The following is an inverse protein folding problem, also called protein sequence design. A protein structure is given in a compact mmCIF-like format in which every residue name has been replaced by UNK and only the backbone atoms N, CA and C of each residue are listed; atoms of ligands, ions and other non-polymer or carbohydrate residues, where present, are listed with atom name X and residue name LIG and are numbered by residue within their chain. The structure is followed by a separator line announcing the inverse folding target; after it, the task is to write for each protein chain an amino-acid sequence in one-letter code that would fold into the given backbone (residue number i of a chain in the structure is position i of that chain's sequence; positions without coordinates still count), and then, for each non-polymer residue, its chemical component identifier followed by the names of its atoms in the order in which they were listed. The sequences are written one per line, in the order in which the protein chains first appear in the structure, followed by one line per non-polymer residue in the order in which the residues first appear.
data_IF_357206591439
#
_entry.id   IF_357206591439
#
_cell.length_a   1.000
_cell.length_b   1.000
_cell.length_c   1.000
_cell.angle_alpha   90.00
_cell.angle_beta   90.00
_cell.angle_gamma   90.00
#
_symmetry.space_group_name_H-M   'P 1'
#
loop_
_entity.id
_entity.type
_entity.pdbx_description
1 polymer ?
#
# COMPACT_ATOMS: atom_id res chain seq x y z
N UNK A 1 5.71 -15.38 -3.00
CA UNK A 1 5.71 -15.04 -0.85
C UNK A 1 7.26 -15.94 -1.04
N UNK A 2 8.31 -15.04 -0.92
CA UNK A 2 9.99 -15.58 -0.52
C UNK A 2 9.71 -16.15 0.86
N UNK A 3 11.17 -17.16 1.12
CA UNK A 3 11.80 -17.43 2.50
C UNK A 3 12.68 -17.64 2.26
N UNK A 4 13.49 -17.50 3.15
CA UNK A 4 14.88 -17.41 3.19
C UNK A 4 15.19 -18.83 3.46
N UNK A 5 16.50 -18.99 3.65
CA UNK A 5 16.98 -20.29 3.90
C UNK A 5 16.72 -20.54 5.36
N UNK A 6 16.58 -22.15 5.82
CA UNK A 6 16.47 -22.42 7.52
C UNK A 6 17.66 -22.75 7.97
N UNK A 7 18.11 -21.98 9.07
CA UNK A 7 18.88 -22.08 9.71
C UNK A 7 18.96 -23.28 10.64
N UNK A 8 20.00 -24.35 10.66
CA UNK A 8 19.67 -25.16 11.74
C UNK A 8 20.38 -25.06 12.86
N UNK A 9 19.47 -25.77 14.35
CA UNK A 9 19.76 -25.49 15.40
C UNK A 9 20.36 -24.50 16.34
N UNK A 10 19.67 -22.67 15.98
CA UNK A 10 19.27 -22.00 15.85
C UNK A 10 18.22 -20.94 16.58
N UNK A 11 18.61 -19.79 17.84
CA UNK A 11 17.63 -18.94 18.14
C UNK A 11 17.81 -17.60 17.85
N UNK A 12 19.08 -17.41 16.97
CA UNK A 12 19.64 -16.32 16.36
C UNK A 12 20.60 -16.23 14.92
N UNK A 13 19.29 -16.60 14.04
CA UNK A 13 19.66 -16.96 12.77
C UNK A 13 20.31 -15.86 12.17
N UNK A 14 21.38 -15.91 11.16
CA UNK A 14 21.82 -14.81 10.40
C UNK A 14 21.76 -15.45 8.85
N UNK A 15 20.96 -14.57 8.09
CA UNK A 15 20.27 -14.85 7.06
C UNK A 15 21.34 -14.07 5.96
N UNK A 16 21.34 -12.57 6.12
CA UNK A 16 22.20 -11.87 5.26
C UNK A 16 21.59 -12.14 3.41
N UNK A 17 20.28 -12.63 3.34
CA UNK A 17 19.58 -12.87 2.27
C UNK A 17 18.90 -11.82 1.76
N UNK A 18 18.52 -11.49 0.60
CA UNK A 18 17.91 -10.06 0.01
C UNK A 18 17.11 -11.03 -1.35
N UNK A 19 15.53 -10.00 -0.97
CA UNK A 19 14.41 -9.95 -1.82
C UNK A 19 13.99 -8.65 -2.85
N UNK A 20 13.58 -9.02 -3.82
CA UNK A 20 12.97 -7.90 -4.68
C UNK A 20 12.03 -7.96 -5.41
N UNK A 21 10.73 -7.08 -4.86
CA UNK A 21 9.70 -7.10 -5.30
C UNK A 21 9.44 -5.93 -5.86
N UNK A 22 8.17 -6.21 -6.65
CA UNK A 22 7.05 -4.55 -7.25
C UNK A 22 6.11 -4.69 -6.63
N UNK A 23 6.42 -3.75 -6.10
CA UNK A 23 4.66 -3.80 -5.30
C UNK A 23 3.95 -2.04 -5.76
N UNK A 24 2.70 -3.03 -5.71
CA UNK A 24 1.30 -1.58 -6.16
C UNK A 24 0.62 -1.34 -5.31
N UNK A 25 0.20 -0.90 -4.39
CA UNK A 25 -1.10 0.11 -3.26
C UNK A 25 -1.07 -0.71 -2.34
N UNK A 26 0.17 -1.33 -2.09
CA UNK A 26 0.98 -1.88 -0.80
C UNK A 26 0.84 -1.42 0.62
N UNK A 27 0.30 -1.77 1.62
CA UNK A 27 0.29 -1.43 2.81
C UNK A 27 1.15 -1.19 4.09
N UNK A 28 1.57 -2.78 3.51
CA UNK A 28 2.14 -3.40 4.84
C UNK A 28 3.78 -4.52 4.18
N UNK A 29 4.60 -4.46 4.94
CA UNK A 29 5.92 -5.40 4.65
C UNK A 29 5.30 -6.84 5.78
N UNK A 30 4.73 -7.54 5.53
CA UNK A 30 4.64 -9.07 6.75
C UNK A 30 5.67 -9.73 6.80
N UNK A 31 6.64 -9.68 7.59
CA UNK A 31 7.50 -10.64 8.50
C UNK A 31 6.71 -11.78 8.78
N UNK A 32 7.35 -13.11 8.78
CA UNK A 32 6.33 -14.37 9.37
C UNK A 32 7.68 -15.78 9.65
N UNK A 33 7.79 -15.93 11.15
CA UNK A 33 9.26 -16.83 11.66
C UNK A 33 8.33 -18.36 11.43
N UNK A 34 8.48 -19.12 11.08
CA UNK A 34 8.46 -20.16 11.32
C UNK A 34 9.73 -21.43 11.85
N UNK A 35 9.44 -22.75 12.20
CA UNK A 35 10.52 -23.49 12.49
C UNK A 35 10.23 -24.51 11.72
N UNK A 36 11.34 -24.61 11.08
CA UNK A 36 11.10 -26.00 9.61
C UNK A 36 10.89 -27.40 10.38
N UNK A 37 9.77 -27.37 10.39
CA UNK A 37 9.39 -28.90 10.95
C UNK A 37 9.86 -30.46 10.12
N UNK A 38 9.94 -31.16 10.95
CA UNK A 38 10.17 -32.49 9.82
C UNK A 38 9.29 -33.22 9.23
N UNK A 39 7.78 -32.80 9.96
CA UNK A 39 6.84 -33.17 9.12
C UNK A 39 5.65 -31.79 9.14
N UNK A 40 5.20 -31.87 8.06
CA UNK A 40 4.01 -30.23 8.11
C UNK A 40 2.92 -30.03 8.80
N UNK A 41 2.25 -29.03 9.26
CA UNK A 41 3.00 -28.43 8.94
C UNK A 41 4.07 -27.57 9.74
N UNK A 42 5.30 -26.47 9.15
CA UNK A 42 5.98 -25.57 10.06
C UNK A 42 5.03 -24.93 11.06
N UNK A 43 6.13 -24.70 12.67
CA UNK A 43 5.53 -24.61 13.35
C UNK A 43 5.68 -22.45 13.71
N UNK A 44 5.02 -21.87 13.54
CA UNK A 44 4.66 -20.45 13.67
C UNK A 44 5.78 -20.07 14.89
N UNK A 45 6.29 -19.48 14.76
CA UNK A 45 7.37 -18.88 15.86
C UNK A 45 6.73 -17.05 16.48
N UNK A 46 6.93 -16.45 15.59
CA UNK A 46 6.50 -14.90 15.37
C UNK A 46 6.22 -14.57 14.32
N UNK A 47 5.81 -12.58 14.62
CA UNK A 47 5.65 -12.46 13.21
C UNK A 47 6.04 -10.66 13.78
N UNK A 48 6.20 -9.92 12.70
CA UNK A 48 6.09 -8.50 12.46
C UNK A 48 5.70 -7.38 11.21
N UNK A 49 4.44 -6.73 11.40
CA UNK A 49 3.99 -6.05 10.96
C UNK A 49 4.91 -4.64 10.16
N UNK A 50 5.53 -3.97 9.29
CA UNK A 50 5.78 -3.02 9.13
C UNK A 50 4.92 -2.33 8.11
N UNK A 51 4.37 -0.87 8.55
CA UNK A 51 3.56 -0.34 7.39
C UNK A 51 4.44 0.56 6.44
N UNK A 52 4.25 0.40 5.23
CA UNK A 52 4.90 1.20 4.45
C UNK A 52 4.60 2.78 4.20
N UNK A 53 3.53 3.20 4.81
CA UNK A 53 3.89 5.11 5.55
C UNK A 53 4.52 5.13 6.52
N UNK A 54 4.96 4.07 7.38
CA UNK A 54 6.46 4.40 8.35
C UNK A 54 7.97 4.25 6.91
N UNK A 55 7.42 3.56 6.59
CA UNK A 55 9.32 3.38 5.51
C UNK A 55 8.85 4.78 4.06
N UNK A 56 8.01 5.16 4.11
CA UNK A 56 7.67 6.31 2.97
C UNK A 56 7.87 8.21 3.48
N UNK A 57 7.74 7.75 5.23
CA UNK A 57 7.56 9.41 6.05
C UNK A 57 9.37 9.76 5.90
N UNK A 58 10.42 8.94 6.03
CA UNK A 58 11.56 9.36 6.46
C UNK A 58 12.45 9.32 5.64
N UNK A 59 13.60 9.97 5.12
CA UNK A 59 15.30 9.88 4.72
C UNK A 59 15.80 9.54 5.39
N UNK A 60 16.93 8.53 5.17
CA UNK A 60 17.02 8.22 3.67
C UNK A 60 16.28 7.04 3.36
N UNK A 61 15.96 6.86 1.65
CA UNK A 61 14.98 6.11 1.25
C UNK A 61 15.76 4.24 1.79
N UNK A 62 17.11 4.22 1.97
CA UNK A 62 17.42 3.16 2.81
C UNK A 62 17.34 2.61 3.98
N UNK A 63 16.77 2.18 4.63
CA UNK A 63 16.20 2.12 5.78
C UNK A 63 16.71 1.10 6.94
N UNK A 64 17.67 0.85 7.66
CA UNK A 64 18.41 -0.22 8.17
C UNK A 64 18.07 -0.30 9.60
N UNK A 65 17.01 -0.93 10.13
CA UNK A 65 16.79 -0.95 11.63
C UNK A 65 16.25 -3.06 12.30
N UNK A 66 16.64 -2.16 13.71
CA UNK A 66 15.75 -3.59 14.20
C UNK A 66 14.02 -3.36 14.57
N UNK A 67 13.45 -4.32 13.86
CA UNK A 67 12.38 -4.48 14.31
C UNK A 67 11.95 -5.56 15.33
N UNK A 68 10.39 -5.28 16.54
CA UNK A 68 10.64 -6.09 17.38
C UNK A 68 9.67 -7.31 16.60
N UNK A 69 9.42 -8.66 17.25
CA UNK A 69 8.76 -9.37 16.83
C UNK A 69 7.72 -10.00 17.86
N UNK A 70 6.52 -10.37 17.63
CA UNK A 70 6.01 -10.32 18.56
C UNK A 70 5.57 -12.30 18.47
N UNK A 71 5.56 -12.84 19.81
CA UNK A 71 5.33 -12.21 20.83
C UNK A 71 6.70 -11.76 21.43
N UNK A 72 7.59 -12.47 20.66
CA UNK A 72 9.36 -12.38 21.50
C UNK A 72 9.91 -12.42 20.39
N UNK A 73 11.07 -11.51 20.41
CA UNK A 73 12.30 -11.11 19.65
C UNK A 73 12.58 -10.17 18.42
N UNK A 74 13.85 -9.99 17.92
CA UNK A 74 14.01 -9.10 17.09
C UNK A 74 14.87 -9.24 15.78
N UNK A 75 14.36 -8.71 14.89
CA UNK A 75 14.78 -8.86 13.04
C UNK A 75 15.72 -7.67 12.97
N UNK A 76 16.67 -8.31 12.41
CA UNK A 76 17.49 -6.84 11.69
C UNK A 76 17.35 -6.91 10.04
N UNK A 77 16.78 -5.73 9.72
CA UNK A 77 16.37 -5.68 7.91
C UNK A 77 16.76 -4.24 7.64
N UNK A 78 17.35 -4.64 6.20
CA UNK A 78 17.77 -3.14 5.54
C UNK A 78 16.21 -3.41 4.49
N UNK A 79 16.07 -2.40 4.41
CA UNK A 79 14.85 -2.06 3.24
C UNK A 79 15.39 -0.85 2.47
N UNK A 80 14.98 -0.76 1.08
CA UNK A 80 15.32 0.27 0.53
C UNK A 80 13.91 0.15 -0.26
N UNK A 81 13.50 1.61 -0.75
CA UNK A 81 12.17 1.77 -1.78
C UNK A 81 12.54 2.19 -3.19
N UNK A 82 12.39 1.87 -4.19
CA UNK A 82 12.71 2.51 -5.56
C UNK A 82 11.28 2.89 -6.15
N UNK A 83 11.67 3.73 -6.91
CA UNK A 83 10.14 4.33 -7.56
C UNK A 83 9.17 4.85 -7.06
N UNK A 84 8.79 5.56 -6.06
CA UNK A 84 7.89 6.19 -5.44
C UNK A 84 7.53 6.96 -6.44
N UNK A 85 6.57 6.58 -6.93
CA UNK A 85 4.93 7.57 -7.57
C UNK A 85 4.38 8.20 -6.65
N UNK A 86 4.41 9.26 -6.18
CA UNK A 86 3.39 9.95 -5.24
C UNK A 86 2.26 10.25 -6.67
N UNK A 87 1.49 9.73 -6.63
CA UNK A 87 0.40 9.69 -6.93
C UNK A 87 -0.46 10.88 -7.27
N UNK A 88 -0.03 11.95 -6.12
CA UNK A 88 -0.39 12.87 -5.82
C UNK A 88 0.22 14.19 -6.95
N UNK A 89 0.92 13.78 -8.13
CA UNK A 89 2.04 14.82 -8.57
C UNK A 89 1.15 14.68 -10.09
N UNK A 90 0.52 13.54 -10.54
CA UNK A 90 -0.34 13.35 -11.47
C UNK A 90 -1.71 13.78 -11.61
N UNK A 91 -2.39 14.66 -10.57
CA UNK A 91 -3.15 15.13 -10.96
C UNK A 91 -3.09 16.76 -10.82
N UNK A 92 -2.02 17.28 -10.56
CA UNK A 92 -1.50 18.52 -10.56
C UNK A 92 -0.79 18.86 -12.22
N UNK A 93 -0.53 18.11 -12.85
CA UNK A 93 0.25 18.51 -14.32
C UNK A 93 -0.66 17.93 -15.39
N UNK A 94 -1.74 17.63 -15.36
CA UNK A 94 -2.84 17.42 -16.54
C UNK A 94 -3.87 18.49 -16.44
N UNK A 95 -3.84 19.45 -15.64
CA UNK A 95 -5.06 20.56 -15.49
C UNK A 95 -4.73 22.05 -15.73
N UNK A 96 -2.85 22.18 -16.43
CA UNK A 96 -2.76 23.71 -16.51
C UNK A 96 -2.56 23.99 -17.88
N UNK A 97 -4.17 23.74 -18.85
CA UNK A 97 -4.78 23.56 -19.72
C UNK A 97 -6.30 24.13 -19.92
N UNK A 98 -6.50 24.55 -18.80
CA UNK A 98 -8.28 24.51 -19.22
C UNK A 98 -8.85 25.69 -17.85
N UNK A 99 -8.88 26.95 -18.50
CA UNK A 99 -9.42 28.12 -17.95
C UNK A 99 -10.70 27.97 -16.73
N UNK A 100 -10.85 28.29 -15.82
CA UNK A 100 -11.71 28.27 -14.59
C UNK A 100 -13.08 28.60 -14.97
N UNK A 101 -14.12 28.01 -14.74
CA UNK A 101 -14.94 28.56 -14.58
C UNK A 101 -15.93 27.51 -13.67
N UNK A 102 -15.84 28.28 -12.24
CA UNK A 102 -16.78 27.89 -11.60
C UNK A 102 -18.14 28.11 -11.88
N UNK A 103 -18.84 26.72 -12.10
CA UNK A 103 -20.47 26.74 -12.69
C UNK A 103 -20.62 26.59 -11.12
N UNK A 104 -20.60 27.88 -10.32
CA UNK A 104 -22.22 27.95 -9.31
C UNK A 104 -23.37 27.80 -9.88
N UNK A 105 -23.74 26.98 -9.29
CA UNK A 105 -25.43 26.89 -10.00
C UNK A 105 -26.66 28.06 -9.28
N UNK A 106 -26.21 29.07 -9.84
CA UNK A 106 -27.38 30.04 -9.46
C UNK A 106 -29.02 29.68 -9.75
N UNK A 107 -30.02 29.11 -9.51
CA UNK A 107 -31.04 29.08 -9.62
C UNK A 107 -31.89 30.60 -9.26
N UNK A 108 -32.41 31.35 -10.53
CA UNK A 108 -33.11 32.13 -10.56
C UNK A 108 -34.03 32.05 -11.90
N UNK A 109 -35.27 32.11 -11.64
CA UNK A 109 -36.35 32.79 -12.57
C UNK A 109 -36.72 32.61 -13.91
N UNK A 110 -37.51 32.31 -14.34
CA UNK A 110 -38.50 32.55 -15.49
C UNK A 110 -38.12 32.89 -16.40
N UNK A 111 -38.74 31.59 -17.21
CA UNK A 111 -39.20 31.76 -18.78
C UNK A 111 -40.20 30.84 -18.88
N UNK A 112 -41.35 31.21 -18.84
CA UNK A 112 -42.33 30.77 -19.65
C UNK A 112 -42.24 29.94 -21.12
N UNK A 113 -41.92 29.06 -21.59
CA UNK A 113 -42.57 28.70 -22.42
C UNK A 113 -43.02 26.92 -22.90
N UNK A 114 -44.30 27.18 -22.31
CA UNK A 114 -45.16 26.10 -22.78
C UNK A 114 -44.77 25.32 -24.20
N UNK A 115 -44.19 24.09 -23.65
CA UNK A 115 -45.13 23.26 -24.72
C UNK A 115 -45.12 21.42 -24.48
N UNK A 116 -46.14 20.82 -24.07
CA UNK A 116 -46.91 20.08 -23.37
C UNK A 116 -46.14 18.42 -23.93
N UNK A 117 -46.00 17.91 -23.14
CA UNK A 117 -45.49 16.60 -23.34
C UNK A 117 -46.60 16.15 -23.45
N UNK A 118 -46.84 15.02 -24.51
CA UNK A 118 -47.87 14.32 -24.76
C UNK A 118 -47.69 13.09 -24.32
N UNK A 119 -49.02 12.66 -23.14
CA UNK A 119 -48.74 11.43 -22.26
C UNK A 119 -49.92 10.33 -23.12
N UNK A 120 -49.26 9.34 -23.60
CA UNK A 120 -50.00 8.11 -24.77
C UNK A 120 -50.76 7.15 -23.00
N UNK A 121 -52.22 7.07 -23.70
CA UNK A 121 -52.99 5.80 -23.06
C UNK A 121 -52.38 5.30 -23.79
N UNK A 122 -52.53 3.81 -22.86
CA UNK A 122 -52.29 2.37 -23.06
C UNK A 122 -53.99 2.16 -22.92
N UNK A 123 -54.33 1.10 -23.64
CA UNK A 123 -55.56 0.31 -24.12
C UNK A 123 -55.58 -0.93 -23.67
#
# INVERSE_FOLDING_TARGET
LDRSTTKVKTFDPVWNEQFVHDVVNSKNINLTVFHDAALPPDDFVANCVIPFEDLMQSEPTVKDLWVDLEPQGKIHVIIELKGKTDTVDIVAETTEKAGVVKKEFKERAGFNRRRGAMRRRVH
#
